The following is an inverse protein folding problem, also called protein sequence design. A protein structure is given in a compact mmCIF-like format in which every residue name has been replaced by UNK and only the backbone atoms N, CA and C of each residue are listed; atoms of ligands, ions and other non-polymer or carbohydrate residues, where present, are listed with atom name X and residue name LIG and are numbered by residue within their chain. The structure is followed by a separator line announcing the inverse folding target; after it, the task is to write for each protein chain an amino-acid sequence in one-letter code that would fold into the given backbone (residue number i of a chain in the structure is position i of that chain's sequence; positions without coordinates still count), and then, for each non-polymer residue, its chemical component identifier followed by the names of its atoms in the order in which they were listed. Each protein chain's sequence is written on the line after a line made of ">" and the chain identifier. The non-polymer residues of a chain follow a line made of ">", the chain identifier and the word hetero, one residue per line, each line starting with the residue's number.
data_IF_448078979109
#
_entry.id   IF_448078979109
#
_cell.length_a   1.000
_cell.length_b   1.000
_cell.length_c   1.000
_cell.angle_alpha   90.00
_cell.angle_beta   90.00
_cell.angle_gamma   90.00
#
_symmetry.space_group_name_H-M   'P 1'
#
loop_
_entity.id
_entity.type
_entity.pdbx_description
1 polymer ?
#
# COMPACT_ATOMS: atom_id res chain seq x y z
N UNK A 1 6.72 -5.10 21.56
CA UNK A 1 6.22 -4.68 22.91
C UNK A 1 5.57 -5.42 23.74
N UNK A 2 5.16 -6.54 25.04
CA UNK A 2 3.58 -6.86 25.28
C UNK A 2 2.79 -5.54 25.74
N UNK A 3 2.69 -4.50 25.93
CA UNK A 3 2.14 -3.85 25.87
C UNK A 3 1.66 -3.25 24.26
N UNK A 4 2.73 -3.19 23.72
CA UNK A 4 1.90 -3.12 22.14
C UNK A 4 0.51 -3.71 21.62
N UNK A 5 1.41 -5.26 21.78
CA UNK A 5 0.69 -6.13 21.25
C UNK A 5 -0.70 -6.06 22.18
N UNK A 6 -0.82 -6.04 23.57
CA UNK A 6 -1.81 -5.64 24.34
C UNK A 6 -2.78 -4.40 23.79
N UNK A 7 -2.31 -4.13 23.20
CA UNK A 7 -3.00 -2.57 22.78
C UNK A 7 -3.95 -2.82 21.76
N UNK A 8 -3.31 -3.45 20.97
CA UNK A 8 -3.45 -3.57 19.37
C UNK A 8 -4.80 -4.85 19.60
N UNK A 9 -4.60 -5.95 20.43
CA UNK A 9 -5.19 -7.22 20.77
C UNK A 9 -7.03 -6.70 21.39
N UNK A 10 -6.50 -5.67 22.32
CA UNK A 10 -7.87 -4.98 23.06
C UNK A 10 -8.35 -4.09 22.22
N UNK A 11 -8.05 -3.66 20.85
CA UNK A 11 -9.06 -3.01 19.92
C UNK A 11 -9.26 -4.12 18.94
N UNK A 12 -9.23 -5.14 18.65
CA UNK A 12 -9.34 -6.23 17.86
C UNK A 12 -9.18 -5.88 16.38
N UNK A 13 -7.60 -5.46 16.45
CA UNK A 13 -7.24 -5.33 15.33
C UNK A 13 -6.39 -6.38 15.00
N UNK A 14 -5.77 -7.00 15.56
CA UNK A 14 -4.79 -8.25 15.56
C UNK A 14 -5.77 -9.26 14.60
N UNK A 15 -5.24 -10.20 13.95
CA UNK A 15 -5.40 -11.78 13.57
C UNK A 15 -5.39 -12.46 14.52
N UNK A 16 -6.14 -13.20 14.97
CA UNK A 16 -6.29 -14.42 15.91
C UNK A 16 -6.21 -15.83 15.01
N UNK A 17 -5.30 -16.03 13.87
CA UNK A 17 -4.95 -17.05 13.12
C UNK A 17 -4.03 -17.54 13.86
N UNK A 18 -3.59 -17.92 15.14
CA UNK A 18 -2.11 -18.36 16.09
C UNK A 18 -1.92 -19.90 15.18
N UNK A 19 -3.33 -21.04 14.66
CA UNK A 19 -2.68 -21.82 14.55
C UNK A 19 -2.16 -22.16 13.27
N UNK A 20 -2.56 -21.20 12.34
CA UNK A 20 -1.46 -21.40 10.70
C UNK A 20 -0.83 -19.45 10.78
N UNK A 21 0.19 -19.39 11.13
CA UNK A 21 0.21 -18.32 11.40
C UNK A 21 0.71 -17.35 10.15
N UNK A 22 1.00 -18.77 8.89
CA UNK A 22 1.96 -18.38 8.12
C UNK A 22 0.70 -17.74 6.85
N UNK A 23 -0.54 -18.07 7.81
CA UNK A 23 -1.99 -17.49 6.43
C UNK A 23 -2.60 -16.73 7.13
N UNK A 24 -2.24 -15.92 8.17
CA UNK A 24 -2.67 -15.03 8.87
C UNK A 24 -2.99 -13.64 8.34
N UNK A 25 -1.92 -13.34 7.96
CA UNK A 25 -1.88 -11.93 7.00
C UNK A 25 -2.46 -12.12 5.66
N UNK A 26 -3.75 -12.30 5.18
CA UNK A 26 -4.03 -12.26 4.17
C UNK A 26 -5.40 -11.23 3.48
N UNK A 27 -5.10 -10.06 2.93
CA UNK A 27 -5.66 -8.70 2.52
C UNK A 27 -6.11 -9.22 1.79
N UNK A 28 -7.70 -9.04 1.94
CA UNK A 28 -8.54 -8.67 0.78
C UNK A 28 -9.18 -9.87 0.14
N UNK A 29 -8.99 -11.16 0.87
CA UNK A 29 -9.59 -12.38 1.19
C UNK A 29 -10.40 -12.28 1.91
N UNK A 30 -11.80 -12.99 1.47
CA UNK A 30 -13.25 -13.38 3.10
C UNK A 30 -13.03 -13.74 4.30
N UNK A 31 -11.87 -14.21 4.60
CA UNK A 31 -11.05 -14.87 5.23
C UNK A 31 -10.42 -14.09 6.84
N UNK A 32 -10.05 -12.98 6.25
CA UNK A 32 -9.19 -11.83 6.99
C UNK A 32 -9.97 -11.30 8.20
N UNK A 33 -8.87 -11.24 9.27
CA UNK A 33 -9.47 -11.09 10.74
C UNK A 33 -8.58 -10.18 11.13
N UNK A 34 -7.95 -9.28 10.97
CA UNK A 34 -6.79 -8.27 11.16
C UNK A 34 -5.37 -8.44 10.63
N UNK A 35 -4.59 -7.45 11.04
CA UNK A 35 -3.48 -7.52 10.80
C UNK A 35 -2.86 -8.27 11.35
N UNK A 36 -1.14 -8.71 10.90
CA UNK A 36 -0.47 -9.38 11.83
C UNK A 36 0.74 -8.41 11.94
N UNK A 37 0.97 -8.19 13.56
CA UNK A 37 2.20 -7.02 13.79
C UNK A 37 3.70 -7.54 13.39
N UNK A 38 4.54 -6.87 12.81
CA UNK A 38 5.89 -7.10 12.47
C UNK A 38 7.08 -5.96 13.12
N UNK A 39 8.19 -6.07 12.79
CA UNK A 39 9.33 -5.65 12.70
C UNK A 39 10.03 -5.18 11.59
N UNK A 40 11.05 -4.28 11.37
CA UNK A 40 11.69 -4.12 10.14
C UNK A 40 12.39 -2.87 10.05
N UNK A 41 13.00 -2.00 9.76
CA UNK A 41 13.40 -0.47 8.71
C UNK A 41 13.90 -0.86 7.82
N UNK A 42 13.57 0.69 6.92
CA UNK A 42 13.65 0.44 5.72
C UNK A 42 14.35 2.20 5.71
N UNK A 43 16.05 2.50 5.40
CA UNK A 43 16.36 3.31 4.84
C UNK A 43 16.68 4.49 3.50
N UNK A 44 15.93 5.20 3.10
CA UNK A 44 16.01 5.89 1.81
C UNK A 44 17.01 6.82 1.76
N UNK A 45 18.07 7.27 0.18
CA UNK A 45 18.89 7.96 0.40
C UNK A 45 17.88 9.05 -0.84
N UNK A 46 17.58 10.10 -0.38
CA UNK A 46 16.81 10.54 -0.80
C UNK A 46 18.02 12.29 -1.70
N UNK A 47 18.11 12.29 -2.62
CA UNK A 47 18.68 13.19 -3.26
C UNK A 47 18.19 14.63 -4.47
N UNK A 48 18.67 15.20 -4.88
CA UNK A 48 18.14 16.02 -5.65
C UNK A 48 18.35 15.73 -7.08
N UNK A 49 17.69 15.70 -7.67
CA UNK A 49 18.05 14.61 -9.58
C UNK A 49 19.33 15.35 -10.08
N UNK A 50 19.73 16.46 -10.38
CA UNK A 50 20.73 16.98 -11.07
C UNK A 50 22.04 17.19 -9.84
N UNK A 51 21.68 16.83 -8.76
CA UNK A 51 22.95 16.76 -7.97
C UNK A 51 23.46 14.96 -7.99
N UNK A 52 22.32 13.78 -8.09
CA UNK A 52 22.43 13.07 -7.92
C UNK A 52 23.37 12.48 -9.57
N UNK A 53 22.65 12.72 -10.86
CA UNK A 53 23.21 12.60 -11.92
C UNK A 53 24.90 13.13 -12.14
N UNK A 54 24.35 14.48 -11.31
CA UNK A 54 26.21 15.02 -11.46
C UNK A 54 27.45 14.26 -10.93
N UNK A 55 27.47 13.77 -9.85
CA UNK A 55 28.16 12.67 -8.98
C UNK A 55 28.23 11.29 -9.59
N UNK A 56 27.27 10.90 -10.74
CA UNK A 56 27.33 9.65 -11.31
C UNK A 56 26.60 8.44 -10.56
N UNK A 57 25.96 8.97 -9.56
CA UNK A 57 24.87 7.87 -9.04
C UNK A 57 23.97 6.97 -9.57
N UNK A 58 24.10 6.24 -9.49
CA UNK A 58 23.49 4.88 -9.80
C UNK A 58 21.81 5.02 -9.31
N UNK A 59 20.81 5.61 -9.93
CA UNK A 59 19.34 6.19 -9.46
C UNK A 59 18.51 5.16 -9.79
N UNK A 60 17.98 4.44 -8.41
CA UNK A 60 17.08 3.51 -8.52
C UNK A 60 15.35 4.21 -8.86
N UNK A 61 15.04 5.45 -8.65
CA UNK A 61 13.61 5.50 -9.02
C UNK A 61 13.70 7.22 -9.30
N UNK A 62 12.37 7.47 -9.48
CA UNK A 62 12.15 9.16 -8.67
C UNK A 62 10.88 9.41 -8.09
N UNK A 63 11.18 10.32 -7.17
CA UNK A 63 9.93 10.06 -6.24
C UNK A 63 9.18 11.63 -6.54
N UNK A 64 8.30 11.15 -7.46
CA UNK A 64 7.51 12.89 -8.40
C UNK A 64 6.34 13.21 -7.89
N UNK A 65 5.54 12.31 -6.91
CA UNK A 65 4.92 13.16 -5.78
C UNK A 65 3.79 12.66 -4.52
N UNK A 66 3.90 13.73 -3.85
CA UNK A 66 3.48 13.13 -2.71
C UNK A 66 1.85 14.10 -2.29
N UNK A 67 0.90 13.24 -1.22
CA UNK A 67 -0.09 13.46 -1.04
C UNK A 67 -0.70 13.32 0.47
N UNK A 68 -1.30 14.47 0.74
CA UNK A 68 -1.76 13.66 2.21
C UNK A 68 -3.28 14.30 2.48
N UNK A 69 -4.63 13.51 3.46
CA UNK A 69 -5.39 14.02 3.93
C UNK A 69 -5.61 13.45 5.16
N UNK A 70 -6.86 14.00 5.81
CA UNK A 70 -7.35 13.22 6.88
C UNK A 70 -8.72 13.02 6.56
N UNK A 71 -9.08 11.88 7.17
CA UNK A 71 -10.46 11.07 6.99
C UNK A 71 -11.30 12.17 7.96
N UNK A 72 -11.53 12.68 9.24
CA UNK A 72 -11.96 13.38 10.10
C UNK A 72 -13.06 12.43 10.59
N UNK A 73 -13.11 11.35 10.20
CA UNK A 73 -14.69 10.44 10.97
C UNK A 73 -14.53 10.02 12.06
N UNK A 74 -13.04 8.93 12.43
CA UNK A 74 -12.93 7.96 13.52
C UNK A 74 -12.21 7.80 13.94
N UNK A 75 -11.46 7.50 15.34
CA UNK A 75 -10.40 7.08 16.15
C UNK A 75 -9.57 6.42 15.24
N UNK A 76 -10.06 5.13 14.62
CA UNK A 76 -9.16 3.72 14.37
C UNK A 76 -10.09 3.62 13.31
N UNK A 77 -11.44 3.38 13.24
CA UNK A 77 -12.32 2.91 11.73
C UNK A 77 -11.73 4.01 10.28
N UNK A 78 -11.69 3.59 9.33
CA UNK A 78 -11.46 4.44 8.05
C UNK A 78 -12.81 5.14 7.70
N UNK A 79 -13.18 6.13 7.07
CA UNK A 79 -13.96 6.64 5.98
C UNK A 79 -14.76 5.08 5.76
N UNK A 80 -15.89 4.72 5.61
CA UNK A 80 -16.51 3.46 4.98
C UNK A 80 -16.10 3.74 3.59
N UNK A 81 -16.27 4.96 2.97
CA UNK A 81 -16.17 5.52 1.37
C UNK A 81 -15.09 5.99 0.71
N UNK A 82 -13.94 5.40 1.92
CA UNK A 82 -12.56 5.62 1.38
C UNK A 82 -11.90 6.92 0.71
N UNK A 83 -12.88 8.29 1.32
CA UNK A 83 -12.91 9.25 0.92
C UNK A 83 -11.74 10.08 1.02
N UNK A 84 -10.81 10.12 2.28
CA UNK A 84 -9.86 10.52 3.00
C UNK A 84 -8.73 9.94 2.29
N UNK A 85 -8.60 8.05 2.08
CA UNK A 85 -7.95 7.93 1.33
C UNK A 85 -8.05 8.03 -0.49
N UNK A 86 -8.87 8.37 -0.99
CA UNK A 86 -8.84 8.58 -2.22
C UNK A 86 -8.65 10.50 -2.61
N UNK A 87 -8.94 11.41 -1.67
CA UNK A 87 -7.88 12.97 -1.48
C UNK A 87 -6.25 12.71 -1.86
N UNK A 88 -6.09 12.06 -0.79
CA UNK A 88 -4.55 11.50 -0.59
C UNK A 88 -4.05 11.31 -2.03
N UNK A 89 -4.25 10.29 -2.37
CA UNK A 89 -4.24 9.62 -3.87
C UNK A 89 -3.93 10.55 -4.75
N UNK A 90 -5.22 11.25 -4.61
CA UNK A 90 -5.51 12.31 -5.66
C UNK A 90 -4.41 13.30 -5.96
N UNK A 91 -4.49 13.88 -4.79
CA UNK A 91 -3.49 14.98 -3.94
C UNK A 91 -1.82 14.37 -4.53
N UNK A 92 -1.26 13.86 -4.50
CA UNK A 92 -0.29 12.57 -5.22
C UNK A 92 -0.36 12.68 -6.41
N UNK A 93 -1.20 12.12 -7.28
CA UNK A 93 -1.29 12.56 -8.66
C UNK A 93 -0.79 13.78 -9.35
N UNK A 94 -1.91 14.33 -8.67
CA UNK A 94 -1.50 15.99 -8.81
C UNK A 94 -0.35 16.71 -8.56
N UNK A 95 0.63 16.72 -7.85
CA UNK A 95 1.73 17.26 -7.13
C UNK A 95 2.93 16.10 -8.30
N UNK A 96 2.81 15.58 -8.45
CA UNK A 96 3.14 14.82 -9.85
C UNK A 96 3.21 14.85 -10.98
N UNK A 97 1.98 15.56 -11.12
CA UNK A 97 1.96 16.16 -12.82
C UNK A 97 1.37 15.07 -13.79
N UNK A 98 0.78 14.35 -12.86
CA UNK A 98 0.41 12.95 -13.63
C UNK A 98 -1.57 12.49 -13.63
N UNK A 99 -1.76 11.85 -14.63
CA UNK A 99 -2.90 11.27 -14.90
C UNK A 99 -3.27 10.44 -14.19
N UNK A 100 -4.40 9.87 -14.18
CA UNK A 100 -4.96 8.29 -13.91
C UNK A 100 -4.37 7.42 -14.55
N UNK A 101 -4.49 7.43 -15.79
CA UNK A 101 -3.94 6.75 -16.61
C UNK A 101 -2.76 6.03 -16.21
N UNK A 102 -1.89 7.17 -16.20
CA UNK A 102 -0.15 7.23 -15.70
C UNK A 102 0.60 5.88 -14.80
N UNK A 103 -0.51 5.28 -13.85
CA UNK A 103 -0.03 4.37 -12.91
C UNK A 103 -0.37 3.26 -13.09
N UNK A 104 0.47 2.84 -13.15
CA UNK A 104 0.82 0.98 -13.38
C UNK A 104 0.37 -0.25 -12.52
N UNK A 105 0.65 0.38 -10.94
CA UNK A 105 0.61 -0.15 -10.06
C UNK A 105 0.64 0.60 -8.70
N UNK A 106 -0.53 -0.12 -7.77
CA UNK A 106 -0.66 0.20 -6.59
C UNK A 106 0.02 -0.69 -5.49
N UNK A 107 0.81 0.30 -4.88
CA UNK A 107 1.05 -0.69 -3.46
C UNK A 107 0.59 -0.34 -2.39
N UNK A 108 -0.77 -1.34 -2.15
CA UNK A 108 -1.64 -0.53 -0.97
C UNK A 108 -1.16 -1.07 0.10
N UNK A 109 -2.11 -0.55 0.96
CA UNK A 109 -1.93 -0.43 2.28
C UNK A 109 -2.76 -1.68 3.05
N UNK A 110 -3.49 -2.31 2.62
CA UNK A 110 -3.97 -3.60 2.63
C UNK A 110 -3.28 -4.38 3.50
N UNK A 111 -3.92 -4.00 4.97
CA UNK A 111 -3.89 -4.59 6.15
C UNK A 111 -3.91 -5.79 6.75
N UNK A 112 -4.95 -6.50 5.76
CA UNK A 112 -5.69 -7.76 6.00
C UNK A 112 -6.89 -7.50 7.78
N UNK A 113 -7.59 -6.42 7.08
CA UNK A 113 -8.44 -5.86 8.30
C UNK A 113 -9.62 -5.81 7.49
N UNK A 114 -10.76 -6.03 8.06
CA UNK A 114 -11.93 -5.99 7.40
C UNK A 114 -12.54 -5.11 6.72
N UNK A 115 -12.51 -3.55 7.80
CA UNK A 115 -12.87 -2.59 6.90
C UNK A 115 -11.79 -1.63 6.06
N UNK A 116 -10.38 -1.59 6.95
CA UNK A 116 -9.80 -1.33 5.89
C UNK A 116 -9.18 -1.65 4.80
N UNK A 117 -9.52 -2.88 4.55
CA UNK A 117 -8.98 -3.55 2.79
C UNK A 117 -10.58 -2.92 2.03
N UNK A 118 -11.35 -2.76 2.58
CA UNK A 118 -12.49 -2.93 2.16
C UNK A 118 -12.87 -0.77 1.64
N UNK A 119 -12.26 -0.38 2.57
CA UNK A 119 -12.16 0.89 2.34
C UNK A 119 -11.12 1.60 1.56
N UNK A 120 -10.25 0.76 1.36
CA UNK A 120 -9.30 1.30 0.10
C UNK A 120 -9.79 0.61 -0.96
N UNK A 121 -10.07 -0.31 -1.21
CA UNK A 121 -10.87 -0.61 -2.77
C UNK A 121 -11.64 0.46 -3.07
N UNK A 122 -13.16 0.86 -2.16
CA UNK A 122 -13.65 1.86 -2.78
C UNK A 122 -13.06 2.98 -2.96
N UNK A 123 -11.68 3.39 -2.46
CA UNK A 123 -11.34 4.86 -2.67
C UNK A 123 -10.10 4.33 -4.17
N UNK A 124 -9.82 3.66 -4.16
CA UNK A 124 -9.10 2.95 -5.89
C UNK A 124 -10.36 2.91 -6.88
N UNK A 125 -11.67 2.33 -6.84
CA UNK A 125 -12.64 2.47 -7.67
C UNK A 125 -13.00 3.91 -8.06
N UNK A 126 -13.10 4.52 -6.99
CA UNK A 126 -13.61 6.30 -6.70
C UNK A 126 -12.78 7.12 -7.29
N UNK A 127 -11.40 6.69 -7.58
CA UNK A 127 -10.58 7.32 -7.53
C UNK A 127 -10.17 7.34 -9.34
N UNK A 128 -9.63 5.82 -9.66
CA UNK A 128 -9.37 5.36 -10.76
C UNK A 128 -10.60 5.40 -11.66
N UNK A 129 -11.73 5.14 -11.44
CA UNK A 129 -12.95 4.43 -12.06
C UNK A 129 -12.30 3.30 -13.44
N UNK A 130 -12.89 3.47 -14.05
CA UNK A 130 -12.97 2.37 -15.78
C UNK A 130 -11.10 2.12 -15.30
N UNK A 131 -10.30 3.17 -15.19
CA UNK A 131 -8.76 2.72 -14.89
C UNK A 131 -8.61 1.56 -13.94
N UNK A 132 -9.07 1.61 -12.86
CA UNK A 132 -8.96 0.81 -11.95
C UNK A 132 -8.98 -0.74 -12.12
N UNK A 133 -10.17 -0.72 -13.39
CA UNK A 133 -10.17 -2.82 -13.66
C UNK A 133 -8.47 -2.78 -14.73
N UNK A 134 -7.69 -2.19 -14.91
CA UNK A 134 -6.74 -2.42 -15.49
C UNK A 134 -5.51 -2.29 -14.64
N UNK A 135 -5.72 -1.67 -13.62
CA UNK A 135 -4.80 -1.54 -12.28
C UNK A 135 -3.74 -2.68 -11.52
N UNK A 136 -3.22 -3.14 -11.90
CA UNK A 136 -2.26 -3.89 -10.69
C UNK A 136 -2.10 -3.20 -9.32
N UNK A 137 -2.82 -3.81 -8.46
CA UNK A 137 -2.71 -3.61 -6.73
C UNK A 137 -2.32 -4.53 -6.06
N UNK A 138 -1.16 -4.26 -5.01
CA UNK A 138 -0.63 -5.78 -3.77
C UNK A 138 -0.60 -5.48 -2.58
N UNK A 139 -0.95 -6.26 -2.02
CA UNK A 139 -0.43 -5.81 -0.44
C UNK A 139 0.91 -6.54 -0.21
N UNK A 140 1.84 -5.92 0.15
CA UNK A 140 3.14 -6.16 0.41
C UNK A 140 3.20 -6.98 2.09
N UNK A 141 2.35 -5.99 3.07
CA UNK A 141 2.03 -6.81 3.84
C UNK A 141 1.43 -7.72 4.45
N UNK A 142 0.95 -8.69 3.09
CA UNK A 142 0.70 -10.32 3.35
C UNK A 142 1.87 -11.62 3.29
N UNK A 143 3.32 -10.65 3.31
CA UNK A 143 4.41 -11.07 2.93
C UNK A 143 5.24 -11.39 4.60
N UNK A 144 4.91 -9.58 4.59
CA UNK A 144 6.41 -8.71 6.13
C UNK A 144 5.35 -8.69 6.77
N UNK A 145 4.15 -8.37 7.06
CA UNK A 145 3.53 -8.06 8.36
C UNK A 145 3.55 -6.41 8.02
N UNK A 146 2.29 -6.42 9.26
CA UNK A 146 2.44 -4.50 9.25
C UNK A 146 3.73 -3.86 10.45
N UNK A 147 5.06 -3.25 9.59
CA UNK A 147 5.76 -3.03 10.50
C UNK A 147 5.46 -1.93 11.33
N UNK A 148 3.84 -1.06 11.10
CA UNK A 148 3.70 0.37 11.72
C UNK A 148 4.28 1.08 11.10
N UNK A 149 5.45 2.07 11.93
CA UNK A 149 6.09 3.11 11.54
C UNK A 149 6.58 2.80 10.51
N UNK A 150 7.45 1.65 10.53
CA UNK A 150 8.24 1.30 9.16
C UNK A 150 8.09 0.87 8.42
N UNK A 151 6.02 0.47 7.82
CA UNK A 151 5.33 -0.09 6.99
C UNK A 151 6.22 0.84 5.51
N UNK A 152 6.19 1.68 5.74
CA UNK A 152 6.04 3.44 4.52
C UNK A 152 7.75 3.09 4.00
N UNK A 153 8.65 2.82 5.02
CA UNK A 153 10.35 2.70 4.28
C UNK A 153 10.06 1.29 3.65
N UNK A 154 9.96 0.33 4.20
CA UNK A 154 10.09 -0.91 3.64
C UNK A 154 9.19 -1.27 2.70
N UNK A 155 8.17 -0.76 2.15
CA UNK A 155 7.07 -0.66 1.27
C UNK A 155 7.46 0.14 0.10
N UNK A 156 8.51 1.64 0.43
CA UNK A 156 9.18 2.15 -0.39
C UNK A 156 10.13 1.54 -1.36
N UNK A 157 10.70 1.13 0.06
CA UNK A 157 11.91 -0.31 -1.26
C UNK A 157 11.51 -1.35 -1.77
N UNK A 158 10.18 -1.72 -1.71
CA UNK A 158 9.25 -2.91 -2.33
C UNK A 158 9.45 -2.11 -4.04
N UNK A 159 8.44 -0.93 -3.74
CA UNK A 159 8.02 -0.43 -4.99
C UNK A 159 9.34 0.37 -5.38
N UNK A 160 10.28 0.61 -5.07
CA UNK A 160 11.42 1.13 -5.90
C UNK A 160 12.26 -0.19 -6.48
N UNK A 161 11.55 -1.48 -6.15
CA UNK A 161 12.57 -3.30 -6.22
C UNK A 161 11.60 -3.08 -7.09
N UNK A 162 10.24 -2.94 -7.43
CA UNK A 162 9.15 -3.72 -8.50
C UNK A 162 9.49 -2.20 -9.17
N UNK A 163 9.71 -1.38 -9.61
CA UNK A 163 9.95 -0.58 -11.16
C UNK A 163 11.19 -1.40 -11.68
N UNK A 164 12.28 -1.17 -10.99
CA UNK A 164 13.53 -1.59 -11.17
C UNK A 164 13.53 -3.24 -12.09
N UNK A 165 12.98 -4.00 -11.56
CA UNK A 165 12.54 -5.43 -11.58
C UNK A 165 12.08 -5.94 -12.54
N UNK A 166 10.67 -4.76 -13.08
CA UNK A 166 9.48 -4.93 -13.83
C UNK A 166 8.60 -6.14 -13.34
N UNK A 167 8.29 -6.37 -11.91
CA UNK A 167 7.63 -7.46 -11.18
C UNK A 167 6.69 -6.66 -10.08
N UNK A 168 5.48 -7.31 -10.11
CA UNK A 168 4.75 -6.12 -9.34
C UNK A 168 4.65 -7.91 -8.43
N UNK A 169 4.57 -7.34 -7.32
CA UNK A 169 4.92 -8.10 -6.16
C UNK A 169 3.64 -9.06 -5.39
N UNK A 170 3.24 -9.78 -5.11
CA UNK A 170 2.00 -10.77 -5.07
C UNK A 170 1.65 -10.10 -3.68
N UNK A 171 -0.10 -10.16 -3.29
CA UNK A 171 -0.82 -10.47 -2.23
C UNK A 171 -1.01 -11.91 -2.09
N UNK A 172 0.22 -12.68 -1.35
CA UNK A 172 -0.22 -13.83 -0.90
C UNK A 172 -1.30 -14.04 0.14
N UNK A 173 -1.67 -15.66 0.68
CA UNK A 173 -2.80 -15.75 1.12
C UNK A 173 -4.18 -15.18 0.43
N UNK A 174 -4.39 -14.78 -0.52
CA UNK A 174 -5.57 -14.63 -0.48
C UNK A 174 -5.93 -15.66 -2.01
N UNK A 175 -6.97 -16.54 -1.07
CA UNK A 175 -7.07 -17.75 -1.57
C UNK A 175 -8.63 -17.77 -2.04
N UNK A 176 -9.45 -16.93 -1.44
CA UNK A 176 -11.09 -16.63 -1.82
C UNK A 176 -10.97 -15.15 -1.88
N UNK A 177 -11.16 -13.92 -2.81
CA UNK A 177 -11.55 -12.80 -2.81
C UNK A 177 -12.73 -12.10 -2.35
N UNK A 178 -12.33 -11.41 -1.07
CA UNK A 178 -13.45 -10.62 -0.91
C UNK A 178 -14.79 -9.92 -1.97
N UNK A 179 -15.58 -10.34 -2.38
CA UNK A 179 -16.56 -9.84 -3.40
C UNK A 179 -16.77 -8.37 -3.32
N UNK A 180 -16.40 -7.48 -2.11
CA UNK A 180 -16.49 -5.89 -1.97
C UNK A 180 -14.78 -5.58 -2.38
N UNK A 181 -13.96 -6.46 -2.15
CA UNK A 181 -12.94 -6.24 -2.78
C UNK A 181 -12.33 -6.45 -4.09
N UNK A 182 -12.45 -6.05 -5.02
CA UNK A 182 -13.34 -6.44 -6.35
C UNK A 182 -11.82 -5.91 -7.56
N UNK A 183 -10.41 -5.72 -6.96
CA UNK A 183 -9.68 -5.23 -7.85
C UNK A 183 -8.82 -6.18 -8.47
N UNK A 184 -7.87 -6.40 -8.74
CA UNK A 184 -7.01 -7.05 -9.47
C UNK A 184 -5.37 -6.69 -8.06
N UNK A 185 -5.89 -8.03 -7.66
CA UNK A 185 -4.60 -7.89 -6.57
C UNK A 185 -3.15 -8.95 -6.53
N UNK A 186 -3.19 -9.15 -7.57
CA UNK A 186 -1.96 -9.90 -7.83
C UNK A 186 -1.94 -11.01 -6.71
N UNK A 187 -2.97 -12.11 -7.43
CA UNK A 187 -2.92 -12.69 -6.15
C UNK A 187 -1.80 -14.28 -6.03
N UNK A 188 -1.48 -14.29 -4.76
CA UNK A 188 -0.27 -15.53 -4.54
C UNK A 188 0.97 -15.43 -5.34
N UNK A 189 0.76 -15.10 -6.59
CA UNK A 189 1.98 -15.15 -7.43
C UNK A 189 2.71 -13.86 -7.82
N UNK A 190 4.01 -13.72 -7.78
CA UNK A 190 4.77 -12.34 -8.07
C UNK A 190 4.27 -12.43 -10.21
N UNK A 191 4.05 -10.97 -10.48
CA UNK A 191 3.53 -10.93 -11.96
C UNK A 191 4.73 -9.97 -12.33
N UNK A 192 5.29 -10.51 -13.42
CA UNK A 192 6.09 -9.84 -14.55
C UNK A 192 5.33 -8.76 -15.20
N UNK A 193 5.22 -7.56 -15.29
CA UNK A 193 4.66 -6.52 -15.96
C UNK A 193 5.46 -5.21 -16.04
N UNK A 194 4.92 -4.48 -17.25
CA UNK A 194 5.45 -3.00 -17.21
C UNK A 194 5.11 -2.36 -16.28
N UNK A 195 6.14 -1.54 -15.07
CA UNK A 195 6.09 -0.83 -14.18
C UNK A 195 7.05 0.62 -14.04
N UNK A 196 5.98 1.29 -14.48
CA UNK A 196 6.44 2.59 -14.81
C UNK A 196 6.52 3.95 -13.82
N UNK A 197 5.38 3.78 -13.01
CA UNK A 197 4.91 4.43 -12.30
C UNK A 197 3.94 3.60 -10.93
N UNK A 198 4.57 3.65 -10.00
CA UNK A 198 3.65 3.19 -9.03
C UNK A 198 3.18 4.54 -7.86
N UNK A 199 1.42 3.69 -7.40
CA UNK A 199 1.11 4.66 -6.52
C UNK A 199 1.41 3.95 -5.09
N UNK A 200 2.12 4.14 -3.93
CA UNK A 200 2.25 3.72 -2.44
C UNK A 200 1.31 4.38 -1.63
N UNK A 201 0.54 3.36 -0.73
CA UNK A 201 -0.57 3.69 0.35
C UNK A 201 -0.28 3.72 1.35
N UNK A 202 -0.13 4.54 2.27
CA UNK A 202 -0.17 4.19 3.94
C UNK A 202 -1.64 4.96 4.64
N UNK A 203 -2.32 4.12 5.32
CA UNK A 203 -3.09 5.00 6.12
C UNK A 203 -2.83 4.36 7.51
N UNK A 204 -3.21 5.62 8.10
CA UNK A 204 -3.12 4.98 9.78
C UNK A 204 -4.24 5.34 10.63
N UNK A 205 -4.17 5.09 11.92
CA UNK A 205 -5.41 5.78 12.98
C UNK A 205 -5.12 7.27 13.19
N UNK A 206 -6.39 7.75 13.63
CA UNK A 206 -6.56 9.00 13.51
C UNK A 206 -6.75 9.39 12.14
N UNK A 207 -7.47 8.71 11.13
CA UNK A 207 -7.58 8.82 9.56
C UNK A 207 -6.47 9.80 9.07
N UNK A 208 -5.33 9.41 9.32
CA UNK A 208 -4.51 9.74 8.75
C UNK A 208 -3.69 9.07 7.57
N UNK A 209 -3.76 9.26 6.11
CA UNK A 209 -4.00 9.11 4.61
C UNK A 209 -2.19 10.01 4.09
N UNK A 210 -1.49 9.15 3.67
CA UNK A 210 -0.76 9.65 2.94
C UNK A 210 -0.01 8.53 1.70
N UNK A 211 0.02 8.99 0.82
CA UNK A 211 0.64 8.17 -0.54
C UNK A 211 1.89 9.18 -1.41
N UNK A 212 2.74 7.96 -1.59
CA UNK A 212 3.40 8.94 -2.75
C UNK A 212 3.73 8.10 -3.89
N UNK A 213 3.95 8.97 -5.33
CA UNK A 213 4.23 8.55 -6.81
C UNK A 213 5.71 8.25 -6.71
N UNK A 214 6.18 7.15 -7.17
CA UNK A 214 7.21 6.90 -7.76
C UNK A 214 7.23 6.45 -9.11
N UNK A 215 8.40 6.74 -9.74
CA UNK A 215 8.74 6.35 -11.27
C UNK A 215 9.70 5.81 -11.72
N UNK A 216 9.80 5.41 -12.84
CA UNK A 216 10.88 5.27 -13.29
C UNK A 216 12.10 6.35 -13.88
N UNK A 217 13.07 6.72 -13.77
CA UNK A 217 13.89 7.52 -14.38
C UNK A 217 13.88 7.82 -15.72
N UNK A 218 13.92 9.03 -15.77
CA UNK A 218 13.78 9.70 -17.08
C UNK A 218 14.99 9.64 -17.79
#
# INVERSE_FOLDING_TARGET
>A
TPMGLSGFSRMNALSTRNDEPQRASRPFDVGRDGFVMSEGAGVIVLEEMEFAKKRGASIICEVLGYGMSADASHMTAPDPEGRGAARAMSHSLRDAGLNLDDIDYVNAHGTSTPLGDKAETAAIRSLFESHSDRLAVSSTKSQLGHLLGASGGVEFVACATAIQQQVAPPTINLDEQDPECNLDYVPNEARPMKIRRVLKNSFGFGGHNACLVLGEVA
#
